data_IF_291750227229
#
_entry.id   IF_291750227229
#
_cell.length_a   1.000
_cell.length_b   1.000
_cell.length_c   1.000
_cell.angle_alpha   90.00
_cell.angle_beta   90.00
_cell.angle_gamma   90.00
#
_symmetry.space_group_name_H-M   'P 1'
#
loop_
_entity.id
_entity.type
_entity.pdbx_description
1 polymer ?
#
# COMPACT_ATOMS: atom_id res chain seq x y z
N UNK A 1 -61.14 21.64 14.24
CA UNK A 1 -60.43 20.35 14.55
C UNK A 1 -59.27 20.48 13.35
N UNK A 2 -57.98 20.52 14.10
CA UNK A 2 -56.59 20.18 13.20
C UNK A 2 -56.37 19.64 14.40
N UNK A 3 -55.92 18.22 13.48
CA UNK A 3 -55.21 17.00 13.85
C UNK A 3 -53.69 16.99 13.55
N UNK A 4 -53.34 17.47 14.43
CA UNK A 4 -51.56 17.19 14.96
C UNK A 4 -51.32 16.25 14.66
N UNK A 5 -50.01 16.19 13.58
CA UNK A 5 -48.92 14.89 13.38
C UNK A 5 -48.11 15.12 13.86
N UNK A 6 -47.85 14.29 14.42
CA UNK A 6 -45.97 14.55 15.75
C UNK A 6 -44.81 13.83 14.26
N UNK A 7 -43.93 14.66 14.43
CA UNK A 7 -42.70 14.68 13.75
C UNK A 7 -41.86 13.60 14.30
N UNK A 8 -41.88 12.58 13.93
CA UNK A 8 -40.76 11.63 14.16
C UNK A 8 -39.41 12.26 13.91
N UNK A 9 -38.54 12.51 14.66
CA UNK A 9 -36.81 12.60 15.05
C UNK A 9 -36.45 11.35 14.51
N UNK A 10 -35.76 11.45 13.36
CA UNK A 10 -34.87 10.40 13.00
C UNK A 10 -33.74 10.97 13.48
N UNK A 11 -33.27 10.02 14.97
CA UNK A 11 -31.69 10.41 15.28
C UNK A 11 -30.87 9.68 14.21
N UNK A 12 -30.01 10.52 13.19
CA UNK A 12 -29.03 9.89 12.78
C UNK A 12 -27.95 9.74 13.52
N UNK A 13 -28.28 8.57 14.15
CA UNK A 13 -26.74 7.75 14.98
C UNK A 13 -25.34 7.49 14.05
N UNK A 14 -24.55 8.54 13.97
CA UNK A 14 -23.09 9.02 13.67
C UNK A 14 -22.84 7.18 14.25
N UNK A 15 -22.51 6.09 13.54
CA UNK A 15 -21.72 5.50 13.64
C UNK A 15 -20.32 5.38 14.35
N UNK A 16 -20.14 5.79 15.55
CA UNK A 16 -18.63 6.10 15.99
C UNK A 16 -18.16 4.89 15.31
N UNK A 17 -16.81 5.47 15.11
CA UNK A 17 -15.34 4.83 14.58
C UNK A 17 -15.15 4.04 15.98
N UNK A 18 -14.68 2.50 15.62
CA UNK A 18 -14.41 1.83 16.59
C UNK A 18 -13.08 1.96 16.73
N UNK A 19 -12.64 1.98 18.15
CA UNK A 19 -11.02 2.88 18.87
C UNK A 19 -10.34 1.08 18.68
N UNK A 20 -8.90 1.77 18.54
CA UNK A 20 -7.82 1.04 17.99
C UNK A 20 -7.86 -0.10 18.95
N UNK A 21 -8.55 -1.76 18.72
CA UNK A 21 -8.23 -2.58 19.82
C UNK A 21 -9.73 -3.09 20.02
N UNK A 22 -10.89 -2.29 19.53
CA UNK A 22 -12.34 -2.94 19.66
C UNK A 22 -12.57 -4.17 18.54
N UNK A 23 -12.01 -5.46 18.49
CA UNK A 23 -12.23 -6.87 17.44
C UNK A 23 -13.52 -6.62 17.72
N UNK A 24 -14.32 -6.79 16.08
CA UNK A 24 -15.44 -7.30 16.13
C UNK A 24 -16.26 -8.40 16.80
N UNK A 25 -16.93 -9.39 17.81
CA UNK A 25 -17.25 -10.40 17.59
C UNK A 25 -17.93 -11.29 16.79
N UNK A 26 -18.21 -10.60 15.51
CA UNK A 26 -18.85 -11.71 14.65
C UNK A 26 -18.06 -11.78 13.79
N UNK A 27 -16.63 -11.58 13.55
CA UNK A 27 -15.80 -12.70 12.80
C UNK A 27 -15.11 -13.50 13.42
N UNK A 28 -15.71 -14.53 12.48
CA UNK A 28 -15.49 -16.01 12.76
C UNK A 28 -14.05 -16.39 12.11
N UNK A 29 -13.23 -17.27 12.80
CA UNK A 29 -12.02 -17.18 12.71
C UNK A 29 -11.24 -17.87 11.49
N UNK A 30 -12.46 -17.37 10.88
CA UNK A 30 -11.59 -17.52 9.06
C UNK A 30 -11.25 -16.08 9.14
N UNK A 31 -11.46 -14.87 9.73
CA UNK A 31 -11.90 -13.31 9.05
C UNK A 31 -10.55 -12.52 9.81
N UNK A 32 -9.78 -13.43 10.60
CA UNK A 32 -8.76 -13.37 11.63
C UNK A 32 -7.20 -12.44 11.01
N UNK A 33 -7.36 -12.60 9.65
CA UNK A 33 -6.27 -11.91 8.62
C UNK A 33 -6.49 -10.28 9.01
N UNK A 34 -6.23 -9.85 9.93
CA UNK A 34 -5.98 -8.20 10.29
C UNK A 34 -5.47 -7.07 9.01
N UNK A 35 -6.58 -6.46 8.47
CA UNK A 35 -6.11 -5.89 7.51
C UNK A 35 -5.30 -6.21 6.07
N UNK A 36 -5.27 -5.43 4.51
CA UNK A 36 -4.98 -6.01 3.97
C UNK A 36 -3.36 -6.11 3.27
N UNK A 37 -2.37 -5.39 4.26
CA UNK A 37 -0.89 -4.97 4.19
C UNK A 37 0.02 -6.52 4.88
N UNK A 38 0.56 -6.67 4.26
CA UNK A 38 1.44 -7.83 4.68
C UNK A 38 2.34 -7.37 5.08
N UNK A 39 3.22 -7.46 6.19
CA UNK A 39 4.75 -7.17 6.16
C UNK A 39 5.35 -7.32 7.57
N UNK A 40 6.55 -7.66 7.38
CA UNK A 40 7.56 -7.96 8.51
C UNK A 40 6.87 -9.52 9.43
N UNK A 41 5.88 -10.43 8.85
CA UNK A 41 6.09 -11.72 8.63
C UNK A 41 4.47 -12.01 8.86
N UNK A 42 3.60 -10.30 9.05
CA UNK A 42 2.03 -10.30 10.02
C UNK A 42 1.52 -9.42 8.88
N UNK A 43 -0.17 -9.59 8.83
CA UNK A 43 -1.07 -8.64 8.42
C UNK A 43 -1.35 -7.21 9.36
N UNK A 44 -1.38 -6.20 8.45
CA UNK A 44 -1.62 -4.82 9.13
C UNK A 44 -2.61 -4.46 8.47
N UNK A 45 -3.02 -3.46 9.46
CA UNK A 45 -4.57 -2.82 8.98
C UNK A 45 -3.52 -1.45 7.71
N UNK A 46 -4.57 -1.26 7.31
CA UNK A 46 -3.59 0.19 6.30
C UNK A 46 -4.32 1.67 7.03
N UNK A 47 -3.47 2.45 7.04
CA UNK A 47 -3.74 3.64 7.44
C UNK A 47 -3.67 4.82 6.08
N UNK A 48 -3.20 4.40 4.87
CA UNK A 48 -3.19 5.13 4.24
C UNK A 48 -4.68 5.10 3.18
N UNK A 49 -5.01 6.11 2.57
CA UNK A 49 -5.89 6.41 1.73
C UNK A 49 -5.52 6.70 0.40
N UNK A 50 -6.41 6.10 -0.69
CA UNK A 50 -6.19 6.45 -2.14
C UNK A 50 -6.83 7.39 -2.42
N UNK A 51 -6.24 9.31 -2.55
CA UNK A 51 -6.69 10.10 -3.09
C UNK A 51 -7.27 9.67 -4.83
N UNK A 52 -8.54 9.88 -5.01
CA UNK A 52 -9.25 10.24 -5.95
C UNK A 52 -8.21 11.30 -7.45
N UNK A 53 -8.39 10.62 -8.33
CA UNK A 53 -7.80 11.77 -9.50
C UNK A 53 -8.07 13.33 -9.36
N UNK A 54 -9.17 13.35 -8.97
CA UNK A 54 -9.81 14.82 -9.17
C UNK A 54 -10.60 14.95 -8.26
N UNK A 55 -10.42 16.09 -7.49
CA UNK A 55 -11.80 16.70 -6.36
C UNK A 55 -11.08 16.72 -4.63
N UNK A 56 -11.74 16.87 -3.95
CA UNK A 56 -11.16 17.05 -2.52
C UNK A 56 -10.06 15.89 -2.04
N UNK A 57 -9.11 15.92 -1.45
CA UNK A 57 -7.85 15.40 -1.04
C UNK A 57 -8.20 14.82 0.71
N UNK A 58 -8.03 13.42 0.38
CA UNK A 58 -8.84 13.12 2.08
C UNK A 58 -7.50 13.40 3.11
N UNK A 59 -8.57 13.41 4.65
CA UNK A 59 -7.38 14.02 5.66
C UNK A 59 -6.27 12.50 6.37
N UNK A 60 -5.32 12.58 6.08
CA UNK A 60 -4.64 11.82 6.57
C UNK A 60 -3.64 11.04 6.10
N UNK A 61 -3.12 9.99 6.14
CA UNK A 61 -1.90 9.81 4.79
C UNK A 61 -2.69 9.26 3.67
N UNK A 62 -1.93 10.01 2.40
CA UNK A 62 -3.12 9.93 1.02
C UNK A 62 -2.05 9.08 0.27
N UNK A 63 -2.30 8.21 -0.85
CA UNK A 63 -1.44 7.88 -1.69
C UNK A 63 -1.91 8.66 -2.98
N UNK A 64 -1.12 9.35 -3.43
CA UNK A 64 -1.48 9.91 -5.15
C UNK A 64 -1.29 9.52 -6.47
N UNK A 65 -2.09 9.19 -6.99
CA UNK A 65 -1.48 8.99 -8.33
C UNK A 65 -0.35 9.59 -8.56
N UNK A 66 0.75 9.43 -9.78
CA UNK A 66 1.50 10.07 -10.29
C UNK A 66 1.11 11.04 -11.25
N UNK A 67 -0.23 11.33 -11.99
CA UNK A 67 -0.69 12.13 -12.61
C UNK A 67 -1.25 13.39 -11.82
N UNK A 68 -1.82 13.13 -10.39
CA UNK A 68 -2.16 14.18 -9.72
C UNK A 68 -1.21 14.18 -8.86
N UNK A 69 -0.20 13.80 -8.71
CA UNK A 69 1.16 14.35 -8.04
C UNK A 69 1.35 15.33 -9.20
N UNK A 70 2.16 15.15 -10.40
CA UNK A 70 2.35 16.29 -11.47
C UNK A 70 1.50 17.37 -11.50
N UNK A 71 0.58 17.45 -11.54
CA UNK A 71 -0.83 18.83 -11.66
C UNK A 71 -0.78 19.64 -10.12
N UNK A 72 -0.26 19.18 -8.99
CA UNK A 72 -0.91 19.64 -7.87
C UNK A 72 0.54 19.87 -6.99
N UNK A 73 1.74 19.28 -7.56
CA UNK A 73 2.81 19.18 -6.85
C UNK A 73 3.50 20.69 -6.27
N UNK A 74 3.53 21.41 -6.60
CA UNK A 74 3.55 22.65 -6.43
C UNK A 74 2.43 23.36 -4.96
N UNK A 75 0.71 23.15 -5.56
CA UNK A 75 0.10 23.04 -4.29
C UNK A 75 -0.18 22.52 -3.06
N UNK A 76 0.87 21.04 -3.17
CA UNK A 76 1.44 19.78 -2.12
C UNK A 76 3.03 20.37 -1.31
N UNK A 77 3.58 21.07 -2.24
CA UNK A 77 5.08 21.80 -1.60
C UNK A 77 5.00 21.82 -0.05
N UNK A 78 3.91 22.69 0.70
CA UNK A 78 3.99 22.60 2.13
C UNK A 78 3.01 21.71 3.10
N UNK A 79 2.52 20.99 2.31
CA UNK A 79 1.84 19.85 2.91
C UNK A 79 2.48 19.07 4.15
N UNK A 80 1.94 19.50 5.61
CA UNK A 80 2.15 18.54 6.30
C UNK A 80 1.44 16.84 6.50
N UNK A 81 0.67 16.72 5.43
CA UNK A 81 0.53 15.50 5.03
C UNK A 81 1.40 14.28 4.65
N UNK A 82 0.98 13.26 5.45
CA UNK A 82 2.19 11.83 4.72
C UNK A 82 1.89 11.45 3.34
N UNK A 83 3.07 11.74 2.69
CA UNK A 83 2.41 11.38 1.35
C UNK A 83 2.67 10.02 0.51
N UNK A 84 2.18 9.04 0.00
CA UNK A 84 2.63 8.40 -0.73
C UNK A 84 2.29 8.47 -2.20
N UNK A 85 2.73 7.63 -3.44
CA UNK A 85 2.71 8.18 -4.58
C UNK A 85 2.42 6.49 -5.34
N UNK A 86 1.67 6.34 -5.97
CA UNK A 86 1.46 4.63 -6.81
C UNK A 86 1.70 5.61 -8.42
N UNK A 87 2.50 4.27 -8.43
CA UNK A 87 2.86 4.18 -10.09
C UNK A 87 3.04 3.09 -10.87
N UNK A 88 1.67 3.54 -11.63
CA UNK A 88 1.62 2.46 -12.92
C UNK A 88 2.45 1.48 -13.82
N UNK A 89 2.25 0.44 -13.87
CA UNK A 89 3.64 -0.23 -14.70
C UNK A 89 3.48 0.79 -16.28
N UNK A 90 4.95 0.67 -16.44
CA UNK A 90 5.37 1.64 -17.46
C UNK A 90 5.49 2.93 -17.27
N UNK A 91 5.31 3.70 -16.09
CA UNK A 91 5.15 5.41 -16.21
C UNK A 91 6.62 5.74 -15.95
N UNK A 92 7.29 6.35 -16.16
CA UNK A 92 8.84 6.99 -16.27
C UNK A 92 8.97 7.37 -14.78
N UNK A 93 10.31 7.75 -14.26
CA UNK A 93 10.27 8.30 -12.57
C UNK A 93 11.42 8.94 -12.99
N UNK A 94 11.87 9.40 -13.82
CA UNK A 94 12.88 10.43 -13.85
C UNK A 94 12.42 11.82 -13.70
N UNK A 95 10.85 12.23 -14.44
CA UNK A 95 10.34 13.42 -14.32
C UNK A 95 9.55 13.90 -12.86
N UNK A 96 10.09 12.41 -11.57
CA UNK A 96 9.64 12.45 -10.43
C UNK A 96 10.92 12.50 -9.55
N UNK A 97 11.47 12.49 -10.05
CA UNK A 97 13.31 11.73 -9.16
C UNK A 97 13.77 12.57 -8.17
N UNK A 98 13.65 13.91 -8.52
CA UNK A 98 13.89 15.29 -7.65
C UNK A 98 12.60 15.50 -6.26
N UNK A 99 11.57 14.53 -6.51
CA UNK A 99 10.23 14.87 -5.63
C UNK A 99 10.62 13.72 -4.56
N UNK A 100 11.48 12.32 -4.82
CA UNK A 100 11.08 11.02 -4.24
C UNK A 100 11.37 11.13 -2.80
N UNK A 101 12.42 12.56 -2.32
CA UNK A 101 12.45 12.77 -0.89
C UNK A 101 11.24 13.35 -0.36
N UNK A 102 9.98 13.61 -0.92
CA UNK A 102 8.93 14.00 -0.17
C UNK A 102 8.01 12.58 -0.23
N UNK A 103 8.15 11.58 -0.53
CA UNK A 103 7.24 10.24 0.12
C UNK A 103 8.06 9.22 0.76
N UNK A 104 7.02 9.41 0.97
CA UNK A 104 7.11 7.75 2.42
C UNK A 104 6.53 6.27 2.33
N UNK A 105 6.01 6.92 1.13
CA UNK A 105 5.66 5.46 0.45
C UNK A 105 5.00 5.44 -1.16
N UNK A 106 5.94 4.46 -1.54
CA UNK A 106 5.67 4.61 -3.73
C UNK A 106 4.94 3.23 -3.67
N UNK A 107 3.95 3.38 -4.10
CA UNK A 107 3.01 1.69 -4.27
C UNK A 107 3.29 1.54 -5.72
N UNK A 108 3.77 0.35 -6.20
CA UNK A 108 4.07 -0.09 -7.66
C UNK A 108 2.91 -1.00 -7.99
N UNK A 109 2.44 -0.57 -8.58
CA UNK A 109 1.22 -1.67 -9.15
C UNK A 109 1.47 -3.01 -10.15
N UNK A 110 0.68 -3.98 -9.78
CA UNK A 110 1.00 -5.11 -10.50
C UNK A 110 -0.66 -5.69 -11.17
N UNK A 111 -1.28 -4.55 -11.98
CA UNK A 111 -2.41 -4.66 -12.83
C UNK A 111 -3.03 -6.49 -13.10
N UNK A 112 -1.45 -6.95 -13.36
CA UNK A 112 -1.38 -8.43 -14.11
C UNK A 112 -0.38 -9.38 -13.33
N UNK A 113 0.01 -10.56 -12.36
CA UNK A 113 0.86 -11.45 -12.15
C UNK A 113 2.22 -11.47 -13.29
N UNK A 114 1.22 -11.46 -14.33
CA UNK A 114 2.59 -11.58 -15.54
C UNK A 114 3.51 -10.43 -15.98
N UNK A 115 3.21 -9.59 -15.51
CA UNK A 115 3.92 -7.87 -15.53
C UNK A 115 4.70 -7.69 -14.73
N UNK A 116 6.06 -7.99 -15.00
CA UNK A 116 7.63 -7.27 -14.84
C UNK A 116 7.63 -6.08 -14.40
N UNK A 117 7.32 -5.15 -14.96
CA UNK A 117 7.81 -4.17 -14.93
C UNK A 117 7.80 -3.24 -13.46
N UNK A 118 7.35 -3.28 -12.97
CA UNK A 118 7.05 -2.91 -11.41
C UNK A 118 8.92 -3.48 -10.47
N UNK A 119 8.99 -4.77 -10.88
CA UNK A 119 10.23 -5.00 -10.44
C UNK A 119 11.55 -4.15 -11.01
N UNK A 120 11.39 -3.71 -11.94
CA UNK A 120 12.49 -2.80 -12.81
C UNK A 120 12.20 -1.29 -11.79
N UNK A 121 10.96 -1.16 -11.84
CA UNK A 121 10.97 -0.03 -11.58
C UNK A 121 11.41 0.30 -9.90
N UNK A 122 10.85 -1.00 -9.23
CA UNK A 122 11.72 -0.94 -7.58
C UNK A 122 13.03 -0.83 -7.48
N UNK A 123 13.51 -2.03 -8.46
CA UNK A 123 14.81 -1.83 -8.42
C UNK A 123 15.71 -0.23 -8.76
N UNK A 124 15.03 0.17 -9.73
CA UNK A 124 15.33 1.71 -10.13
C UNK A 124 15.35 2.62 -8.94
N UNK A 125 14.54 2.64 -8.18
CA UNK A 125 14.24 3.30 -7.45
C UNK A 125 15.19 3.32 -6.10
N UNK A 126 15.61 1.51 -5.70
CA UNK A 126 16.52 1.33 -4.47
C UNK A 126 17.59 1.68 -5.17
N UNK A 127 18.26 0.92 -5.95
CA UNK A 127 19.81 1.40 -6.57
C UNK A 127 20.19 2.74 -7.51
N UNK A 128 18.86 3.21 -8.07
CA UNK A 128 19.66 4.32 -8.69
C UNK A 128 19.18 5.63 -8.19
N UNK A 129 18.40 5.89 -7.56
CA UNK A 129 17.54 7.15 -6.42
C UNK A 129 17.65 7.23 -5.65
N UNK A 130 17.99 5.66 -4.39
CA UNK A 130 18.29 5.84 -3.78
C UNK A 130 17.23 5.89 -2.70
N UNK A 131 15.99 5.37 -2.85
CA UNK A 131 14.62 5.71 -2.06
C UNK A 131 14.43 4.76 -0.97
N UNK A 132 14.73 5.81 0.26
CA UNK A 132 14.61 4.52 1.34
C UNK A 132 13.30 4.86 2.22
N UNK A 133 12.51 5.47 1.84
CA UNK A 133 10.91 5.29 2.25
C UNK A 133 10.45 3.53 1.72
N UNK A 134 8.62 3.40 2.25
CA UNK A 134 8.27 2.04 2.09
C UNK A 134 8.10 2.07 0.70
N UNK A 135 8.20 0.82 -0.12
CA UNK A 135 8.45 0.44 -1.47
C UNK A 135 6.84 -0.64 -1.46
N UNK A 136 5.87 -0.79 -1.77
CA UNK A 136 4.53 -1.76 -2.01
C UNK A 136 4.47 -1.95 -3.14
N UNK A 137 3.97 -2.95 -2.83
CA UNK A 137 3.15 -3.98 -3.86
C UNK A 137 1.78 -3.90 -3.77
N UNK A 138 1.03 -3.47 -5.02
CA UNK A 138 -0.52 -3.36 -4.84
C UNK A 138 -0.99 -3.90 -6.02
N UNK A 139 -2.16 -4.74 -6.27
CA UNK A 139 -2.67 -5.55 -7.10
C UNK A 139 -3.22 -7.23 -7.25
N UNK A 140 -2.27 -7.56 -8.19
CA UNK A 140 -2.30 -8.56 -8.65
C UNK A 140 -0.89 -9.28 -7.98
N UNK A 141 -0.55 -9.58 -6.19
CA UNK A 141 0.66 -10.26 -5.45
C UNK A 141 -0.06 -11.53 -5.17
N UNK A 142 0.78 -12.37 -5.35
CA UNK A 142 0.85 -13.64 -5.26
C UNK A 142 1.94 -14.01 -4.88
N UNK A 143 2.17 -15.61 -3.82
CA UNK A 143 2.68 -16.06 -2.66
C UNK A 143 3.93 -16.42 -3.20
N UNK A 144 4.21 -16.40 -5.07
CA UNK A 144 5.37 -17.00 -4.96
C UNK A 144 6.25 -15.82 -5.79
N UNK A 145 5.75 -14.82 -5.76
CA UNK A 145 6.41 -13.55 -6.15
C UNK A 145 7.09 -12.71 -5.32
N UNK A 146 7.03 -12.88 -4.14
CA UNK A 146 6.99 -12.04 -2.88
C UNK A 146 8.81 -12.60 -2.37
N UNK A 147 9.33 -13.07 -2.40
CA UNK A 147 10.10 -13.43 -2.36
C UNK A 147 11.21 -12.33 -3.37
N UNK A 148 11.01 -12.65 -4.86
CA UNK A 148 11.16 -11.87 -5.36
C UNK A 148 11.31 -10.42 -5.72
N UNK A 149 10.23 -9.90 -4.91
CA UNK A 149 9.60 -8.60 -4.67
C UNK A 149 10.64 -8.12 -3.29
N UNK A 150 11.05 -9.06 -2.66
CA UNK A 150 12.07 -8.65 -1.62
C UNK A 150 13.35 -8.06 -2.02
N UNK A 151 13.59 -9.24 -2.99
CA UNK A 151 15.32 -9.14 -3.21
C UNK A 151 15.10 -7.78 -3.88
N UNK A 152 14.85 -7.18 -4.51
CA UNK A 152 14.09 -5.54 -5.51
C UNK A 152 13.68 -4.67 -4.45
N UNK A 153 13.38 -5.11 -3.39
CA UNK A 153 13.42 -4.00 -2.15
C UNK A 153 12.29 -3.88 -1.91
N UNK A 154 11.18 -4.49 -2.08
CA UNK A 154 9.57 -4.38 -1.26
C UNK A 154 9.68 -4.53 0.15
N UNK A 155 9.26 -3.83 0.80
CA UNK A 155 8.71 -3.90 2.33
C UNK A 155 7.28 -4.46 2.68
N UNK A 156 6.57 -4.01 1.74
CA UNK A 156 5.02 -4.34 1.88
C UNK A 156 4.20 -4.82 0.71
N UNK A 157 3.07 -5.36 0.91
CA UNK A 157 2.27 -6.01 0.13
C UNK A 157 1.26 -5.91 0.31
N UNK A 158 0.12 -5.48 -0.51
CA UNK A 158 -1.50 -4.96 -0.45
C UNK A 158 -2.36 -6.10 -1.18
N UNK A 159 -2.00 -7.49 -0.33
CA UNK A 159 -2.91 -8.61 -0.54
C UNK A 159 -4.61 -9.07 -0.72
N UNK A 160 -4.77 -8.96 -1.41
CA UNK A 160 -5.95 -9.12 -2.03
C UNK A 160 -6.53 -10.55 -2.04
N UNK A 161 -5.68 -11.11 -2.72
CA UNK A 161 -6.08 -12.67 -3.25
C UNK A 161 -6.00 -13.71 -1.58
N UNK A 162 -7.46 -14.02 -1.84
CA UNK A 162 -7.59 -14.91 -0.42
C UNK A 162 -6.55 -16.06 -0.41
N UNK A 163 -6.45 -17.03 -1.21
CA UNK A 163 -5.25 -17.81 -1.03
C UNK A 163 -3.82 -17.60 -0.66
N UNK A 164 -3.25 -16.19 -1.65
CA UNK A 164 -1.99 -15.92 -0.67
C UNK A 164 -1.75 -15.69 0.30
N UNK A 165 -3.49 -15.18 0.66
CA UNK A 165 -3.18 -14.45 2.29
C UNK A 165 -3.52 -15.70 3.41
N UNK A 166 -4.12 -16.81 3.22
CA UNK A 166 -3.51 -17.75 3.45
C UNK A 166 -2.35 -18.42 3.75
N UNK A 167 -1.75 -18.78 2.71
CA UNK A 167 -0.29 -19.14 2.70
C UNK A 167 0.65 -18.45 3.37
N UNK A 168 0.28 -17.05 3.59
CA UNK A 168 1.10 -15.81 4.52
C UNK A 168 0.86 -16.16 5.70
N UNK A 169 -0.20 -16.11 6.07
CA UNK A 169 -0.95 -16.52 7.59
C UNK A 169 -0.04 -17.54 7.92
N UNK A 170 -0.14 -18.94 7.08
CA UNK A 170 0.47 -19.83 7.65
C UNK A 170 1.99 -20.36 8.04
N UNK A 171 2.97 -19.17 7.01
CA UNK A 171 4.40 -19.02 6.96
C UNK A 171 4.40 -19.83 5.43
N UNK A 172 3.86 -19.76 4.87
CA UNK A 172 3.76 -20.60 3.71
C UNK A 172 4.60 -19.48 2.42
N UNK A 173 5.66 -19.12 2.82
CA UNK A 173 6.80 -18.55 2.01
C UNK A 173 7.72 -19.41 1.88
N UNK A 174 8.04 -20.21 0.08
CA UNK A 174 9.27 -20.19 -0.10
C UNK A 174 10.30 -19.35 -0.22
N UNK A 175 11.21 -19.80 0.93
CA UNK A 175 12.62 -18.59 0.96
C UNK A 175 13.23 -19.03 -0.25
N UNK A 176 14.00 -18.49 -1.11
CA UNK A 176 15.00 -18.51 -2.48
C UNK A 176 15.98 -18.10 -1.85
N UNK A 177 16.52 -19.22 -0.84
CA UNK A 177 18.14 -19.15 -0.47
C UNK A 177 19.49 -19.34 -1.03
N UNK A 178 19.35 -19.81 -2.47
CA UNK A 178 20.21 -19.56 -3.21
C UNK A 178 20.08 -18.52 -4.51
N UNK A 179 20.93 -17.62 -4.83
CA UNK A 179 20.84 -17.12 -6.07
C UNK A 179 22.07 -16.81 -7.08
N UNK A 180 22.28 -16.82 -8.19
CA UNK A 180 22.54 -16.50 -8.88
C UNK A 180 23.71 -15.77 -9.06
N UNK A 181 22.97 -14.85 -8.91
CA UNK A 181 23.35 -13.29 -8.92
C UNK A 181 23.10 -12.64 -7.16
N UNK A 182 23.86 -12.35 -6.07
CA UNK A 182 23.79 -11.93 -4.81
C UNK A 182 23.70 -10.58 -5.25
N UNK A 183 22.26 -10.42 -5.41
CA UNK A 183 22.37 -8.61 -4.60
C UNK A 183 23.91 -7.91 -3.65
N UNK A 184 23.71 -6.23 -3.68
CA UNK A 184 24.90 -5.89 -2.67
C UNK A 184 24.50 -6.22 -1.02
N UNK A 185 23.25 -6.16 -0.75
CA UNK A 185 22.93 -6.70 0.59
C UNK A 185 23.60 -8.28 0.83
N UNK A 186 23.94 -8.98 0.15
CA UNK A 186 24.70 -10.07 0.61
C UNK A 186 26.34 -10.17 0.98
N UNK A 187 26.92 -8.93 0.48
CA UNK A 187 28.38 -8.58 0.44
C UNK A 187 28.66 -8.45 1.69
N UNK A 188 28.06 -7.87 2.84
CA UNK A 188 27.82 -7.39 3.73
C UNK A 188 28.12 -8.39 5.63
N UNK A 189 28.09 -9.44 4.98
CA UNK A 189 28.38 -10.94 6.23
C UNK A 189 29.56 -11.40 5.55
N UNK A 190 30.71 -10.86 6.01
CA UNK A 190 32.21 -12.06 5.99
C UNK A 190 32.60 -11.93 6.81
#
# INVERSE_FOLDING_TARGET
MPTSFPRRRESMQLSARPAPGDVDPRLRGDDAIDGPIWRDGAFHADAWLVAPDEGELPGGPIILSKRRWLAERDALADSNTSLGLRIEPGEEIDDIAGDLHRFTLIALSFPKFSDGRAFSTARLLREKHGFAGELRAVGNVLVDQIPFMRRVGFDSYEVAHVPTRKALAEGRIAEVTLTYQPGERGRLRG
#
